data_IF_360311614847
#
_entry.id   IF_360311614847
#
_cell.length_a   1.000
_cell.length_b   1.000
_cell.length_c   1.000
_cell.angle_alpha   90.00
_cell.angle_beta   90.00
_cell.angle_gamma   90.00
#
_symmetry.space_group_name_H-M   'P 1'
#
loop_
_entity.id
_entity.type
_entity.pdbx_description
1 polymer ?
#
# COMPACT_ATOMS: atom_id res chain seq x y z
N UNK A 1 -21.48 -5.83 -19.75
CA UNK A 1 -20.70 -6.24 -18.52
C UNK A 1 -21.36 -6.83 -17.35
N UNK A 2 -21.20 -7.57 -16.63
CA UNK A 2 -21.83 -7.60 -15.05
C UNK A 2 -21.10 -6.92 -14.16
N UNK A 3 -21.65 -5.80 -13.27
CA UNK A 3 -21.16 -4.97 -12.53
C UNK A 3 -20.88 -5.46 -11.09
N UNK A 4 -20.06 -5.81 -10.21
CA UNK A 4 -20.40 -6.05 -8.67
C UNK A 4 -20.77 -4.79 -7.90
N UNK A 5 -21.37 -4.81 -6.58
CA UNK A 5 -21.37 -4.09 -5.88
C UNK A 5 -20.56 -3.02 -5.74
N UNK A 6 -19.13 -2.76 -6.43
CA UNK A 6 -18.26 -1.75 -6.13
C UNK A 6 -17.78 -1.32 -6.96
N UNK A 7 -17.91 -2.23 -8.43
CA UNK A 7 -18.24 -1.13 -10.03
C UNK A 7 -17.88 -2.61 -10.58
N UNK A 8 -16.86 -2.46 -11.64
CA UNK A 8 -16.02 -3.00 -12.63
C UNK A 8 -15.08 -3.97 -11.64
N UNK A 9 -15.70 -5.46 -12.36
CA UNK A 9 -14.24 -6.64 -11.69
C UNK A 9 -13.29 -6.19 -12.59
N UNK A 10 -12.19 -6.69 -11.60
CA UNK A 10 -10.53 -6.37 -11.44
C UNK A 10 -10.29 -6.50 -13.48
N UNK A 11 -10.22 -7.95 -13.60
CA UNK A 11 -9.92 -8.44 -15.38
C UNK A 11 -10.42 -7.18 -16.30
N UNK A 12 -11.29 -6.83 -15.78
CA UNK A 12 -11.86 -5.70 -17.01
C UNK A 12 -11.08 -4.12 -16.63
N UNK A 13 -10.64 -3.77 -15.28
CA UNK A 13 -10.16 -2.44 -15.10
C UNK A 13 -8.51 -3.04 -15.79
N UNK A 14 -7.52 -4.10 -15.45
CA UNK A 14 -6.24 -4.31 -15.98
C UNK A 14 -6.36 -4.65 -17.60
N UNK A 15 -7.72 -5.09 -17.98
CA UNK A 15 -7.88 -5.00 -19.42
C UNK A 15 -7.87 -3.52 -20.23
N UNK A 16 -8.70 -2.97 -19.62
CA UNK A 16 -8.38 -1.32 -19.59
C UNK A 16 -7.12 -0.86 -19.74
N UNK A 17 -6.61 -0.66 -18.54
CA UNK A 17 -5.20 -0.31 -18.59
C UNK A 17 -4.09 -0.87 -19.30
N UNK A 18 -4.76 -2.32 -20.05
CA UNK A 18 -3.24 -3.02 -20.86
C UNK A 18 -3.61 -2.34 -22.12
N UNK A 19 -4.96 -2.01 -22.32
CA UNK A 19 -4.86 -1.51 -24.08
C UNK A 19 -4.77 -0.10 -24.06
N UNK A 20 -4.77 0.97 -22.79
CA UNK A 20 -4.55 2.26 -23.27
C UNK A 20 -3.10 1.88 -23.47
N UNK A 21 -1.90 0.94 -22.38
CA UNK A 21 -0.84 0.88 -22.19
C UNK A 21 -0.09 0.71 -24.09
N UNK A 22 -1.04 -0.18 -24.28
CA UNK A 22 -0.16 -0.85 -25.88
C UNK A 22 -0.54 0.28 -26.91
N UNK A 23 -1.81 1.22 -26.89
CA UNK A 23 -2.13 2.30 -27.45
C UNK A 23 -1.00 3.45 -27.81
N UNK A 24 -0.23 3.64 -26.20
CA UNK A 24 0.52 4.79 -25.90
C UNK A 24 1.75 3.72 -26.81
N UNK A 25 2.23 2.48 -26.93
CA UNK A 25 3.12 2.03 -27.22
C UNK A 25 3.41 2.01 -28.73
N UNK A 26 2.56 2.50 -29.40
CA UNK A 26 1.93 2.32 -30.91
C UNK A 26 2.13 3.58 -31.51
N UNK A 27 1.42 4.71 -30.89
CA UNK A 27 1.41 6.11 -30.99
C UNK A 27 2.77 6.80 -31.54
N UNK A 28 2.99 6.57 -33.01
CA UNK A 28 4.68 7.32 -32.92
C UNK A 28 4.15 8.97 -32.94
N UNK A 29 3.37 9.45 -32.52
CA UNK A 29 3.03 10.90 -33.49
C UNK A 29 3.32 11.77 -31.51
N UNK A 30 3.20 11.32 -30.46
CA UNK A 30 3.35 11.96 -29.53
C UNK A 30 4.83 12.39 -28.80
N UNK A 31 4.90 13.80 -28.98
CA UNK A 31 6.31 14.47 -28.19
C UNK A 31 6.10 14.35 -26.73
N UNK A 32 4.69 13.77 -26.08
CA UNK A 32 4.81 13.32 -24.82
C UNK A 32 5.44 11.51 -24.85
N UNK A 33 6.07 11.21 -25.61
CA UNK A 33 6.65 9.40 -25.81
C UNK A 33 7.64 9.78 -24.35
N UNK A 34 8.07 11.04 -23.67
CA UNK A 34 9.17 10.76 -22.98
C UNK A 34 8.56 11.27 -21.66
N UNK A 35 7.57 11.85 -21.40
CA UNK A 35 6.95 12.49 -20.33
C UNK A 35 6.58 11.93 -18.66
N UNK A 36 7.44 11.73 -17.98
CA UNK A 36 6.58 10.40 -16.48
C UNK A 36 5.13 10.17 -16.69
N UNK A 37 4.55 8.96 -16.30
CA UNK A 37 3.56 8.69 -16.35
C UNK A 37 3.21 8.11 -14.44
N UNK A 38 2.44 8.65 -13.91
CA UNK A 38 1.84 8.46 -12.75
C UNK A 38 0.27 7.82 -12.79
N UNK A 39 0.44 6.44 -12.50
CA UNK A 39 -1.06 6.25 -12.58
C UNK A 39 -1.15 5.24 -10.91
N UNK A 40 -2.62 5.22 -10.98
CA UNK A 40 -3.17 4.84 -9.53
C UNK A 40 -4.37 3.92 -10.12
N UNK A 41 -4.56 2.46 -9.86
CA UNK A 41 -4.97 1.79 -9.93
C UNK A 41 -5.86 1.04 -8.98
N UNK A 42 -6.92 1.21 -8.68
CA UNK A 42 -8.08 0.56 -7.23
C UNK A 42 -8.72 -1.01 -7.86
N UNK A 43 -8.08 -1.76 -7.11
CA UNK A 43 -8.54 -3.22 -7.29
C UNK A 43 -10.33 -3.26 -6.35
N UNK A 44 -11.64 -3.86 -6.57
CA UNK A 44 -12.08 -3.65 -5.79
C UNK A 44 -12.94 -5.18 -5.54
N UNK A 45 -12.57 -6.27 -6.25
CA UNK A 45 -13.07 -7.57 -6.42
C UNK A 45 -13.24 -8.79 -5.33
N UNK A 46 -11.88 -8.21 -4.59
CA UNK A 46 -11.42 -8.73 -3.03
C UNK A 46 -12.68 -8.27 -2.28
N UNK A 47 -13.14 -7.51 -2.39
CA UNK A 47 -14.59 -6.94 -1.38
C UNK A 47 -15.32 -7.83 -1.66
N UNK A 48 -15.73 -7.35 -0.09
CA UNK A 48 -17.49 -8.39 -0.28
C UNK A 48 -18.43 -7.40 -1.15
N UNK A 49 -19.68 -8.48 -1.42
CA UNK A 49 -20.03 -9.76 -0.87
C UNK A 49 -19.24 -10.85 -1.51
N UNK A 50 -17.94 -10.89 -1.93
CA UNK A 50 -16.96 -11.39 -2.86
C UNK A 50 -17.91 -12.19 -4.20
N UNK A 51 -18.26 -11.34 -4.66
CA UNK A 51 -18.58 -12.30 -5.64
C UNK A 51 -17.82 -11.94 -7.01
N UNK A 52 -17.43 -13.34 -7.68
CA UNK A 52 -16.39 -12.39 -9.30
C UNK A 52 -16.50 -14.06 -10.03
N UNK A 53 -16.03 -13.49 -11.04
CA UNK A 53 -16.70 -14.72 -12.50
C UNK A 53 -15.17 -15.39 -12.11
N UNK A 54 -15.26 -16.49 -11.14
CA UNK A 54 -14.34 -17.07 -10.49
C UNK A 54 -15.13 -18.05 -9.83
N UNK A 55 -14.41 -19.26 -10.23
CA UNK A 55 -15.09 -20.33 -9.48
C UNK A 55 -13.95 -21.47 -9.14
N UNK A 56 -12.72 -21.28 -8.02
CA UNK A 56 -11.73 -22.16 -8.39
C UNK A 56 -11.29 -22.98 -6.79
N UNK A 57 -12.27 -21.96 -5.72
CA UNK A 57 -12.31 -22.22 -4.35
C UNK A 57 -13.20 -22.06 -3.60
N UNK A 58 -13.67 -23.11 -2.71
CA UNK A 58 -14.94 -23.24 -2.37
C UNK A 58 -15.58 -21.92 -1.26
N UNK A 59 -14.37 -21.67 -0.33
CA UNK A 59 -14.38 -20.22 0.23
C UNK A 59 -14.59 -18.90 -0.37
N UNK A 60 -15.79 -18.53 -0.44
CA UNK A 60 -16.07 -17.15 -1.50
C UNK A 60 -15.46 -15.94 -1.16
N UNK A 61 -14.66 -16.01 -0.33
CA UNK A 61 -13.41 -14.95 0.39
C UNK A 61 -11.97 -15.10 -0.19
N UNK A 62 -11.49 -16.39 -0.04
CA UNK A 62 -10.56 -16.77 -0.42
C UNK A 62 -10.39 -16.90 -2.04
N UNK A 63 -11.87 -17.37 -2.80
CA UNK A 63 -11.84 -17.20 -4.11
C UNK A 63 -11.85 -16.01 -4.76
N UNK A 64 -12.47 -15.09 -4.30
CA UNK A 64 -12.08 -13.31 -4.47
C UNK A 64 -10.82 -13.07 -4.58
N UNK A 65 -10.41 -13.29 -3.23
CA UNK A 65 -8.67 -12.94 -2.78
C UNK A 65 -7.65 -13.58 -4.55
N UNK A 66 -7.83 -14.88 -4.59
CA UNK A 66 -7.31 -15.64 -5.71
C UNK A 66 -8.08 -15.66 -6.80
N UNK A 67 -8.90 -14.80 -7.50
CA UNK A 67 -9.64 -14.28 -8.31
C UNK A 67 -8.85 -12.64 -8.60
N UNK A 68 -8.52 -11.77 -7.65
CA UNK A 68 -7.66 -10.53 -7.74
C UNK A 68 -5.99 -10.48 -7.79
N UNK A 69 -5.67 -11.98 -7.61
CA UNK A 69 -4.17 -12.19 -7.29
C UNK A 69 -4.02 -12.56 -8.94
N UNK A 70 -5.11 -13.54 -9.05
CA UNK A 70 -5.06 -13.98 -10.81
C UNK A 70 -5.07 -13.26 -11.95
N UNK A 71 -5.74 -11.85 -11.62
CA UNK A 71 -6.09 -10.62 -12.51
C UNK A 71 -4.52 -9.93 -12.51
N UNK A 72 -4.17 -9.44 -11.47
CA UNK A 72 -2.51 -8.78 -11.22
C UNK A 72 -1.32 -9.65 -11.77
N UNK A 73 -1.61 -11.28 -11.79
CA UNK A 73 -0.55 -11.78 -12.38
C UNK A 73 -0.69 -12.11 -13.41
N UNK A 74 -2.18 -11.70 -14.34
CA UNK A 74 -2.34 -11.97 -15.85
C UNK A 74 -1.53 -10.54 -16.61
N UNK A 75 -1.71 -9.31 -15.80
CA UNK A 75 -1.56 -8.18 -15.97
C UNK A 75 0.15 -7.79 -16.01
N UNK A 76 0.91 -8.08 -15.14
CA UNK A 76 2.33 -8.21 -15.38
C UNK A 76 2.43 -9.16 -16.00
N UNK A 77 1.95 -10.24 -16.11
CA UNK A 77 2.46 -10.96 -17.43
C UNK A 77 2.90 -10.27 -18.64
N UNK A 78 1.15 -10.05 -18.98
CA UNK A 78 1.29 -9.54 -20.57
C UNK A 78 2.20 -7.66 -20.44
N UNK A 79 2.21 -6.83 -19.54
CA UNK A 79 2.77 -5.83 -19.58
C UNK A 79 3.81 -5.99 -19.77
N UNK A 80 4.72 -6.96 -19.11
CA UNK A 80 6.13 -7.42 -19.18
C UNK A 80 6.44 -7.22 -20.86
N UNK A 81 5.50 -7.42 -21.20
CA UNK A 81 6.09 -7.65 -23.27
C UNK A 81 5.64 -6.30 -23.74
N UNK A 82 5.28 -5.28 -23.36
CA UNK A 82 5.46 -3.97 -23.84
C UNK A 82 6.58 -2.99 -23.47
N UNK A 83 7.63 -2.65 -24.40
CA UNK A 83 8.60 -1.91 -24.08
C UNK A 83 8.55 -0.71 -22.76
N UNK A 84 7.50 -0.14 -21.98
CA UNK A 84 6.93 0.47 -21.16
C UNK A 84 7.86 -0.02 -20.22
N UNK A 85 7.09 -1.55 -19.79
CA UNK A 85 8.25 -2.32 -18.49
C UNK A 85 9.59 -2.04 -17.96
N UNK A 86 10.36 -1.34 -19.28
CA UNK A 86 11.95 -1.67 -18.61
C UNK A 86 11.65 -0.24 -18.19
N UNK A 87 11.70 0.60 -17.93
CA UNK A 87 10.79 2.04 -16.96
C UNK A 87 9.96 2.22 -16.14
N UNK A 88 9.35 1.12 -15.67
CA UNK A 88 8.31 1.15 -14.99
C UNK A 88 8.89 0.50 -13.60
N UNK A 89 8.54 1.24 -12.69
CA UNK A 89 8.24 0.21 -11.36
C UNK A 89 6.50 0.12 -11.23
N UNK A 90 6.03 -0.93 -10.78
CA UNK A 90 4.52 -1.03 -10.32
C UNK A 90 4.93 -1.49 -8.85
N UNK A 91 3.85 -0.58 -7.81
CA UNK A 91 3.80 -0.40 -6.51
C UNK A 91 2.32 -1.64 -6.14
N UNK A 92 2.56 -2.60 -5.48
CA UNK A 92 1.24 -3.47 -4.79
C UNK A 92 1.16 -3.11 -3.66
N UNK A 93 0.10 -2.35 -3.13
CA UNK A 93 0.03 -2.04 -1.79
C UNK A 93 -1.69 -2.40 -1.15
N UNK A 94 -1.94 -2.88 -0.49
CA UNK A 94 -3.40 -3.19 0.06
C UNK A 94 -3.47 -1.94 0.70
N UNK A 95 -4.97 -1.56 0.98
CA UNK A 95 -5.45 -0.30 1.84
C UNK A 95 -5.79 -0.77 3.40
N UNK A 96 -6.07 -2.18 3.26
CA UNK A 96 -5.97 -2.69 5.19
C UNK A 96 -5.49 -4.49 4.95
N UNK A 97 -5.71 -4.88 6.30
CA UNK A 97 -5.69 -6.63 6.14
C UNK A 97 -7.21 -6.56 5.98
N UNK A 98 -7.32 -8.32 5.05
CA UNK A 98 -8.67 -8.60 5.02
C UNK A 98 -9.15 -9.52 6.23
N UNK A 99 -8.43 -9.50 7.23
CA UNK A 99 -8.64 -10.17 8.76
C UNK A 99 -9.27 -11.43 8.42
N UNK A 100 -8.45 -12.64 7.88
CA UNK A 100 -9.06 -14.13 7.44
C UNK A 100 -7.82 -14.65 8.28
N UNK A 101 -8.02 -16.29 8.28
CA UNK A 101 -9.55 -16.44 8.56
C UNK A 101 -10.25 -16.19 10.02
N UNK A 102 -9.32 -15.95 10.96
CA UNK A 102 -10.20 -15.00 12.38
C UNK A 102 -9.96 -14.00 12.49
N UNK A 103 -11.03 -12.77 12.93
CA UNK A 103 -11.15 -11.58 13.24
C UNK A 103 -10.04 -11.42 14.13
N UNK A 104 -9.54 -10.27 13.54
CA UNK A 104 -8.67 -9.52 13.95
C UNK A 104 -9.02 -7.97 14.61
N UNK A 105 -8.64 -7.92 15.63
CA UNK A 105 -9.30 -6.62 16.16
C UNK A 105 -8.56 -5.31 15.88
N UNK A 106 -9.48 -3.76 16.64
CA UNK A 106 -8.89 -2.75 16.00
C UNK A 106 -7.36 -2.42 16.94
N UNK A 107 -7.32 -3.37 17.72
CA UNK A 107 -5.91 -3.20 19.14
C UNK A 107 -5.60 -4.48 18.93
N UNK A 108 -5.33 -4.50 17.95
CA UNK A 108 -4.01 -6.01 17.39
C UNK A 108 -3.03 -5.26 16.73
N UNK A 109 -1.68 -5.46 17.42
CA UNK A 109 -0.51 -4.96 16.00
C UNK A 109 -1.05 -5.59 14.61
N UNK A 110 -1.14 -6.97 14.47
CA UNK A 110 -1.37 -7.70 13.16
C UNK A 110 -2.10 -7.13 12.02
N UNK A 111 -3.58 -6.53 12.92
CA UNK A 111 -3.96 -5.82 12.11
C UNK A 111 -3.56 -4.48 11.01
N UNK A 112 -2.44 -4.18 11.57
CA UNK A 112 -1.65 -3.57 10.23
C UNK A 112 -1.00 -3.75 9.98
N UNK A 113 -0.09 -4.67 9.58
CA UNK A 113 0.95 -5.55 9.20
C UNK A 113 0.32 -5.71 7.70
N UNK A 114 0.88 -5.00 6.60
CA UNK A 114 0.62 -5.84 4.87
C UNK A 114 1.73 -5.56 4.61
N UNK A 115 1.39 -6.35 3.16
CA UNK A 115 2.55 -6.17 2.53
C UNK A 115 3.12 -4.89 1.37
N UNK A 116 3.97 -4.69 1.07
CA UNK A 116 4.17 -3.93 0.26
C UNK A 116 5.46 -4.41 -0.81
N UNK A 117 5.00 -4.27 -1.94
CA UNK A 117 5.73 -5.45 -3.38
C UNK A 117 5.85 -3.93 -4.55
N UNK A 118 7.15 -3.81 -4.75
CA UNK A 118 8.01 -3.20 -5.98
C UNK A 118 8.24 -3.82 -7.21
N UNK A 119 7.84 -4.32 -7.82
CA UNK A 119 8.01 -5.00 -9.46
C UNK A 119 8.38 -3.90 -10.29
N UNK A 120 8.75 -4.55 -11.62
CA UNK A 120 9.05 -3.91 -12.87
C UNK A 120 10.54 -4.15 -13.39
N UNK A 121 11.05 -3.61 -14.61
CA UNK A 121 11.95 -3.80 -15.25
C UNK A 121 12.59 -2.32 -14.38
N UNK A 122 12.27 -1.20 -13.98
CA UNK A 122 13.27 -0.64 -13.54
C UNK A 122 13.70 -0.84 -12.08
N UNK A 123 13.50 -1.98 -11.48
CA UNK A 123 13.61 -2.96 -10.04
C UNK A 123 15.30 -3.23 -10.57
N UNK A 124 16.14 -2.50 -10.23
CA UNK A 124 17.80 -2.98 -10.04
C UNK A 124 18.29 -4.54 -9.64
N UNK A 125 17.56 -4.42 -8.22
CA UNK A 125 18.18 -5.54 -7.24
C UNK A 125 16.71 -6.25 -6.84
N UNK A 126 16.86 -7.35 -7.11
CA UNK A 126 15.51 -8.15 -6.11
C UNK A 126 15.96 -8.20 -4.64
N UNK A 127 15.14 -8.08 -3.71
CA UNK A 127 15.72 -8.15 -2.22
C UNK A 127 14.57 -8.13 -1.66
N UNK A 128 14.54 -8.36 -0.17
CA UNK A 128 13.74 -7.94 1.09
C UNK A 128 13.72 -6.93 1.87
N UNK A 129 13.01 -5.86 1.91
CA UNK A 129 13.09 -4.41 3.22
C UNK A 129 13.20 -4.90 4.63
N UNK A 130 13.41 -5.69 5.42
CA UNK A 130 13.00 -5.46 6.73
C UNK A 130 13.15 -4.36 7.44
N UNK A 131 12.10 -3.47 7.11
CA UNK A 131 12.27 -1.96 7.92
C UNK A 131 10.45 -2.03 8.37
N UNK A 132 10.35 -1.00 9.52
CA UNK A 132 8.85 -0.54 9.74
C UNK A 132 8.66 0.49 9.18
N UNK A 133 7.56 0.81 7.70
CA UNK A 133 6.75 1.63 7.54
C UNK A 133 5.79 1.91 7.79
N UNK A 134 5.09 3.20 7.02
CA UNK A 134 3.29 3.43 6.98
C UNK A 134 3.26 3.48 5.49
N UNK A 135 1.96 3.60 5.03
CA UNK A 135 1.55 3.47 3.63
C UNK A 135 2.32 5.11 3.44
N UNK A 136 1.79 6.25 3.62
CA UNK A 136 2.73 7.38 3.73
C UNK A 136 3.76 7.63 3.49
N UNK A 137 4.74 6.26 3.52
CA UNK A 137 5.89 6.66 3.53
C UNK A 137 6.30 6.32 1.63
N UNK A 138 5.33 5.40 1.16
CA UNK A 138 5.70 5.24 -0.54
C UNK A 138 6.06 5.95 -1.41
N UNK A 139 5.63 7.50 -0.87
CA UNK A 139 5.51 8.51 -1.80
C UNK A 139 7.25 9.38 -1.33
N UNK A 140 7.88 9.47 -0.21
CA UNK A 140 8.84 9.82 -0.34
C UNK A 140 9.60 8.77 -0.56
N UNK A 141 9.53 7.63 -0.41
CA UNK A 141 10.19 6.66 -0.63
C UNK A 141 10.54 6.59 -2.39
N UNK A 142 9.78 6.32 -3.12
CA UNK A 142 9.49 6.33 -4.30
C UNK A 142 10.46 7.40 -5.12
N UNK A 143 9.65 9.16 -4.72
CA UNK A 143 10.40 10.47 -5.24
C UNK A 143 11.94 10.02 -4.67
N UNK A 144 12.39 9.57 -3.92
CA UNK A 144 13.90 9.31 -3.54
C UNK A 144 15.08 8.78 -4.65
N UNK A 145 14.16 7.05 -5.11
CA UNK A 145 14.29 6.08 -6.26
C UNK A 145 14.54 6.95 -7.08
N UNK A 146 13.42 8.05 -7.47
CA UNK A 146 13.91 8.52 -8.75
C UNK A 146 14.42 9.85 -8.65
N UNK A 147 15.67 9.96 -7.56
CA UNK A 147 16.26 11.54 -7.48
C UNK A 147 15.36 12.56 -7.20
N UNK A 148 14.07 12.82 -7.01
CA UNK A 148 13.35 13.76 -6.64
C UNK A 148 12.97 14.05 -5.36
N UNK A 149 13.54 15.49 -5.36
CA UNK A 149 13.02 16.00 -3.90
C UNK A 149 11.54 15.95 -2.97
N UNK A 150 11.36 15.31 -1.78
CA UNK A 150 10.46 14.76 -1.05
C UNK A 150 10.44 15.78 -0.03
N UNK A 151 10.89 16.82 0.69
CA UNK A 151 10.72 17.31 1.84
C UNK A 151 9.20 17.90 2.09
N UNK A 152 8.28 18.07 0.83
CA UNK A 152 7.04 18.52 1.14
C UNK A 152 6.17 17.35 1.58
N UNK A 153 6.63 16.55 1.71
CA UNK A 153 6.11 15.47 2.28
C UNK A 153 6.48 15.17 3.91
N UNK A 154 6.02 16.33 4.44
CA UNK A 154 6.15 15.99 5.82
C UNK A 154 6.19 15.22 7.23
N UNK A 155 5.29 14.34 6.50
CA UNK A 155 5.06 12.88 7.18
C UNK A 155 5.44 11.86 6.80
N UNK A 156 6.16 12.08 5.25
CA UNK A 156 6.53 10.58 4.48
C UNK A 156 8.16 10.58 4.78
N UNK A 157 8.51 9.09 5.03
CA UNK A 157 10.12 9.40 5.27
C UNK A 157 10.58 8.16 3.79
N UNK A 158 11.77 8.07 3.30
CA UNK A 158 12.43 7.08 2.60
C UNK A 158 12.67 5.78 3.64
N UNK A 159 11.92 4.87 3.22
CA UNK A 159 12.29 3.42 3.95
C UNK A 159 13.09 2.66 3.28
N UNK A 160 13.67 3.08 2.29
CA UNK A 160 15.12 2.50 1.50
C UNK A 160 16.43 3.44 2.19
N UNK A 161 16.14 4.58 2.58
CA UNK A 161 17.30 5.18 3.27
C UNK A 161 17.90 4.59 4.63
N UNK A 162 19.02 3.59 5.08
CA UNK A 162 19.53 3.26 6.35
C UNK A 162 19.56 4.43 7.26
N UNK A 163 19.48 5.76 7.01
CA UNK A 163 19.56 6.76 7.74
C UNK A 163 18.32 7.37 7.90
N UNK A 164 17.55 6.64 7.38
CA UNK A 164 15.63 7.44 8.01
C UNK A 164 15.28 6.92 9.04
N UNK A 165 14.66 7.31 9.84
CA UNK A 165 13.76 6.76 11.15
C UNK A 165 12.97 5.66 10.26
N UNK A 166 13.21 4.56 11.07
CA UNK A 166 12.61 3.59 10.85
C UNK A 166 11.31 3.01 11.55
N UNK A 167 9.90 3.72 11.27
CA UNK A 167 8.39 3.19 12.15
C UNK A 167 7.46 3.47 11.42
N UNK A 168 6.43 2.18 11.97
CA UNK A 168 4.96 2.75 11.84
C UNK A 168 4.46 3.31 12.11
N UNK A 169 3.48 4.54 11.83
CA UNK A 169 2.15 5.04 12.41
C UNK A 169 0.94 4.91 11.74
N UNK A 170 -0.22 4.40 12.78
CA UNK A 170 -1.29 4.35 11.61
C UNK A 170 -2.62 4.73 12.94
N UNK A 171 -3.82 5.21 12.67
CA UNK A 171 -4.85 5.67 13.40
C UNK A 171 -5.87 4.59 13.13
N UNK A 172 -7.32 4.64 14.37
CA UNK A 172 -8.40 4.03 14.20
C UNK A 172 -9.09 5.19 14.77
N UNK A 173 -10.21 5.12 14.78
CA UNK A 173 -11.47 6.21 15.28
C UNK A 173 -11.28 6.86 16.69
N UNK A 174 -10.60 6.09 17.77
CA UNK A 174 -10.23 5.75 18.87
C UNK A 174 -8.65 5.49 18.97
N UNK A 175 -8.10 5.20 18.26
CA UNK A 175 -6.73 4.98 19.01
C UNK A 175 -5.77 5.34 17.86
N UNK A 176 -4.86 5.04 18.22
CA UNK A 176 -3.44 5.28 17.28
C UNK A 176 -2.31 4.16 17.50
N UNK A 177 -1.27 3.72 16.67
CA UNK A 177 -0.45 2.87 16.82
C UNK A 177 0.87 3.59 16.51
N UNK A 178 2.18 3.15 17.25
CA UNK A 178 2.79 3.49 17.09
C UNK A 178 4.13 2.65 17.00
N UNK A 179 4.59 1.34 16.02
CA UNK A 179 5.60 0.65 16.10
C UNK A 179 7.05 1.00 15.18
N UNK A 180 7.98 0.24 16.16
CA UNK A 180 9.37 0.33 16.23
C UNK A 180 9.78 -1.32 16.29
N UNK A 181 11.09 -1.63 15.72
CA UNK A 181 11.57 -2.72 16.21
C UNK A 181 11.89 -3.22 17.80
N UNK A 182 11.51 -1.97 18.50
CA UNK A 182 11.94 -2.39 19.83
C UNK A 182 10.94 -2.17 21.08
N UNK A 183 9.77 -1.18 19.94
CA UNK A 183 8.31 -0.98 21.47
C UNK A 183 7.13 -1.16 19.54
N UNK A 184 6.26 -1.90 20.19
CA UNK A 184 5.17 -2.08 19.65
C UNK A 184 4.17 -0.98 20.48
N UNK A 185 3.44 0.13 20.13
CA UNK A 185 2.37 0.26 20.94
C UNK A 185 0.94 0.81 20.02
N UNK A 186 -0.31 0.92 21.03
CA UNK A 186 -1.54 0.93 20.58
C UNK A 186 -1.96 1.72 21.75
N UNK A 187 -2.52 2.88 21.74
CA UNK A 187 -2.70 3.69 22.63
C UNK A 187 -4.61 3.78 22.46
N UNK A 188 -5.17 3.48 22.95
CA UNK A 188 -6.90 4.14 23.10
C UNK A 188 -7.43 5.63 23.47
N UNK A 189 -7.25 6.09 22.72
CA UNK A 189 -8.12 7.65 22.79
C UNK A 189 -9.00 7.61 23.74
N UNK A 190 -9.81 6.95 23.77
CA UNK A 190 -11.26 7.03 24.82
C UNK A 190 -11.36 6.34 25.60
N UNK A 191 -10.66 5.18 26.23
CA UNK A 191 -10.08 4.70 27.05
C UNK A 191 -9.29 6.22 27.83
N UNK A 192 -8.50 6.48 27.38
CA UNK A 192 -6.98 7.12 27.70
C UNK A 192 -6.27 6.50 28.33
N UNK A 193 -6.08 4.92 27.56
CA UNK A 193 -5.14 4.00 28.46
C UNK A 193 -4.45 3.25 27.05
N UNK A 194 -3.48 2.47 27.48
CA UNK A 194 -2.45 1.51 26.76
C UNK A 194 -3.32 0.65 26.29
N UNK A 195 -3.49 0.24 25.20
CA UNK A 195 -4.05 -1.35 24.89
C UNK A 195 -2.96 -2.46 24.53
N UNK A 196 -1.64 -1.65 23.83
CA UNK A 196 -0.67 -2.65 23.83
C UNK A 196 0.65 -2.13 23.89
N UNK A 197 0.96 -2.28 24.69
CA UNK A 197 3.01 -2.18 24.84
C UNK A 197 4.28 -3.15 25.22
N UNK A 198 4.54 -3.57 23.85
CA UNK A 198 5.64 -4.88 23.45
C UNK A 198 6.81 -4.70 23.29
N UNK A 199 7.75 -5.21 23.99
CA UNK A 199 8.86 -5.22 23.03
C UNK A 199 9.90 -5.26 24.19
N UNK A 200 11.40 -4.99 24.01
CA UNK A 200 12.49 -4.41 24.90
C UNK A 200 12.11 -3.54 25.79
N UNK A 201 11.75 -2.44 24.72
CA UNK A 201 12.15 -0.88 25.12
C UNK A 201 10.07 -0.23 25.48
N UNK A 202 9.77 -1.41 26.56
CA UNK A 202 8.37 -0.67 26.55
C UNK A 202 8.40 0.43 27.15
N UNK A 203 7.13 1.76 26.62
CA UNK A 203 6.58 2.69 27.26
C UNK A 203 7.26 3.92 26.40
N UNK A 204 8.63 3.52 25.68
CA UNK A 204 9.12 4.56 24.87
C UNK A 204 7.94 5.29 23.64
N UNK A 205 7.79 4.63 23.06
CA UNK A 205 6.43 4.91 21.77
C UNK A 205 5.37 5.69 22.22
N UNK A 206 4.99 5.76 23.26
CA UNK A 206 4.11 6.41 23.75
C UNK A 206 3.76 7.66 23.56
N UNK A 207 5.15 8.87 24.20
CA UNK A 207 5.48 10.46 23.68
C UNK A 207 5.64 10.48 22.22
N UNK A 208 6.23 9.42 21.40
CA UNK A 208 6.60 9.54 19.92
C UNK A 208 5.62 10.02 19.69
N UNK A 209 4.52 8.72 20.02
CA UNK A 209 2.96 8.43 18.94
C UNK A 209 2.14 9.96 18.83
N UNK A 210 1.96 10.23 20.69
CA UNK A 210 1.57 11.49 20.83
C UNK A 210 1.95 12.74 20.65
N UNK A 211 3.06 12.88 19.76
CA UNK A 211 4.12 13.75 19.59
C UNK A 211 3.49 13.87 17.84
N UNK A 212 3.69 12.73 17.39
CA UNK A 212 3.53 12.75 16.07
C UNK A 212 1.86 13.15 15.97
N UNK A 213 1.07 12.19 16.47
CA UNK A 213 -0.29 12.41 16.29
C UNK A 213 -0.35 14.18 16.91
N UNK A 214 0.18 14.55 17.17
CA UNK A 214 -0.43 15.92 17.72
C UNK A 214 -0.22 17.08 17.10
N UNK A 215 1.07 16.82 15.86
CA UNK A 215 1.97 17.09 14.90
C UNK A 215 0.45 17.10 13.82
N UNK A 216 0.54 16.07 13.46
CA UNK A 216 -0.67 15.42 12.65
C UNK A 216 -1.92 16.66 12.83
N UNK A 217 -2.15 16.26 13.65
CA UNK A 217 -3.30 17.78 13.83
C UNK A 217 -3.26 18.79 13.59
N UNK A 218 -1.97 19.78 14.05
CA UNK A 218 -1.14 20.65 13.94
C UNK A 218 -1.42 21.25 12.58
N UNK A 219 -1.05 19.96 11.63
CA UNK A 219 -0.57 20.72 10.40
C UNK A 219 -2.21 20.80 9.30
N UNK A 220 -2.89 19.77 9.82
CA UNK A 220 -4.30 19.91 9.47
C UNK A 220 -5.01 20.81 9.68
N UNK A 221 -4.77 21.40 10.86
CA UNK A 221 -5.69 22.42 11.37
C UNK A 221 -4.83 24.09 10.34
N UNK A 222 -3.84 23.69 9.84
CA UNK A 222 -3.02 25.28 9.12
C UNK A 222 -3.58 25.07 7.65
N UNK A 223 -4.11 23.95 7.46
CA UNK A 223 -4.63 23.55 5.70
C UNK A 223 -6.36 24.37 5.75
#
# INVERSE_FOLDING_TARGET
ERLSKWGVHDHLVFRRLLDDLRMEATDSTQAEKHAPHFRVLQTSSSHEPFEVPYSRLENKRLNAFAYTDSCVGDFVKQFRELPQWKNTVIVFVPDHLGSYPEHIGNLEIARYQIPLLMVGGAVCEPGRVDVYGSQQDIAATLLAQLSLPHGEFTFSKDMLNPDSPHFAFFTVPDAFGFVTPDNQLIFNNEANGIAVDEGPEKGQNLLRGQAYLQKLYDDIAKR
#
